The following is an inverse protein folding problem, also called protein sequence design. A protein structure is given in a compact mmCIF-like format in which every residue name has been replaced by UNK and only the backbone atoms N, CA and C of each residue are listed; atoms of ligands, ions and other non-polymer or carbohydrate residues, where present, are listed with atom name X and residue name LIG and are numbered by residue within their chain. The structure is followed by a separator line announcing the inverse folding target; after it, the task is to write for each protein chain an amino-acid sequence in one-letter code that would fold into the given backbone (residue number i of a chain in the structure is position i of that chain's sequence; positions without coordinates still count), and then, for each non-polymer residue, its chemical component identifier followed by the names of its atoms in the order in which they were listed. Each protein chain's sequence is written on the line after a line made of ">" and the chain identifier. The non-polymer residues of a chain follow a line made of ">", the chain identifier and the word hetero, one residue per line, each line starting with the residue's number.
data_IF_518629423949
#
_entry.id   IF_518629423949
#
_cell.length_a   1.000
_cell.length_b   1.000
_cell.length_c   1.000
_cell.angle_alpha   90.00
_cell.angle_beta   90.00
_cell.angle_gamma   90.00
#
_symmetry.space_group_name_H-M   'P 1'
#
loop_
_entity.id
_entity.type
_entity.pdbx_description
1 polymer ?
#
# COMPACT_ATOMS: atom_id res chain seq x y z
N UNK A 1 17.01 -12.00 -24.86
CA UNK A 1 17.48 -10.88 -23.22
C UNK A 1 16.83 -12.04 -22.37
N UNK A 2 17.30 -12.49 -21.23
CA UNK A 2 16.92 -12.85 -19.96
C UNK A 2 16.62 -12.09 -19.23
N UNK A 3 15.32 -11.69 -19.20
CA UNK A 3 14.27 -10.74 -18.40
C UNK A 3 14.51 -11.74 -17.07
N UNK A 4 15.36 -11.10 -16.25
CA UNK A 4 15.69 -11.02 -15.13
C UNK A 4 14.87 -10.62 -13.81
N UNK A 5 14.45 -10.93 -12.22
CA UNK A 5 14.17 -10.32 -11.56
C UNK A 5 14.62 -8.76 -11.08
N UNK A 6 14.48 -7.94 -10.94
CA UNK A 6 15.03 -6.41 -10.33
C UNK A 6 14.62 -6.32 -8.97
N UNK A 7 15.27 -5.30 -8.92
CA UNK A 7 15.04 -3.81 -7.75
C UNK A 7 14.01 -3.29 -7.45
N UNK A 8 13.80 -3.28 -6.42
CA UNK A 8 12.12 -2.83 -5.98
C UNK A 8 12.24 -2.00 -4.84
N UNK A 9 11.83 -0.66 -5.07
CA UNK A 9 11.22 -0.22 -3.67
C UNK A 9 10.12 -0.37 -3.22
N UNK A 10 9.81 -0.87 -1.95
CA UNK A 10 8.53 -1.43 -1.40
C UNK A 10 8.40 -0.62 -0.77
N UNK A 11 7.29 0.15 -0.57
CA UNK A 11 6.84 1.43 0.68
C UNK A 11 5.52 -0.14 2.01
N UNK A 12 5.76 0.12 2.82
CA UNK A 12 4.59 -0.83 3.68
C UNK A 12 3.87 0.02 4.38
N UNK A 13 4.20 0.66 4.74
CA UNK A 13 3.04 2.02 5.27
C UNK A 13 3.33 3.19 5.52
N UNK A 14 2.35 3.93 5.24
CA UNK A 14 2.33 5.45 5.90
C UNK A 14 1.48 5.63 7.12
N UNK A 15 2.37 6.54 8.32
CA UNK A 15 1.78 7.10 9.02
C UNK A 15 1.10 8.42 9.34
N UNK A 16 0.87 8.97 10.45
CA UNK A 16 0.53 10.24 10.57
C UNK A 16 1.35 10.41 12.28
N UNK A 17 2.74 10.41 11.76
CA UNK A 17 3.34 10.62 13.03
C UNK A 17 2.91 11.93 14.39
N UNK A 18 3.11 12.73 13.35
CA UNK A 18 2.23 13.86 14.43
C UNK A 18 1.74 15.41 13.05
N UNK A 19 0.94 15.95 14.13
CA UNK A 19 0.25 17.39 13.58
C UNK A 19 -0.28 18.03 14.47
N UNK A 20 0.54 19.65 14.43
CA UNK A 20 0.44 20.68 14.65
C UNK A 20 -1.48 21.27 15.39
N UNK A 21 -2.36 20.34 15.81
CA UNK A 21 -3.92 21.09 15.55
C UNK A 21 -3.86 19.71 17.32
N UNK A 22 -4.46 20.50 18.16
CA UNK A 22 -5.07 20.39 19.36
C UNK A 22 -6.18 19.35 19.10
N UNK A 23 -6.39 18.82 17.81
CA UNK A 23 -7.47 17.90 17.95
C UNK A 23 -6.99 16.58 17.27
N UNK A 24 -7.06 15.86 17.60
CA UNK A 24 -6.92 14.20 17.50
C UNK A 24 -6.92 13.53 16.37
N UNK A 25 -8.19 13.82 15.88
CA UNK A 25 -8.53 13.55 14.21
C UNK A 25 -8.25 14.98 13.13
N UNK A 26 -7.49 14.40 11.98
CA UNK A 26 -7.26 15.43 10.81
C UNK A 26 -7.79 15.10 9.69
N UNK A 27 -8.07 15.89 8.50
CA UNK A 27 -8.71 15.60 7.05
C UNK A 27 -7.21 16.13 6.66
N UNK A 28 -7.11 14.96 6.10
CA UNK A 28 -5.37 15.24 5.10
C UNK A 28 -5.97 15.06 3.58
N UNK A 29 -5.22 15.79 2.77
CA UNK A 29 -5.09 15.57 1.44
C UNK A 29 -3.87 16.30 0.59
N UNK A 30 -3.71 15.99 -0.40
CA UNK A 30 -2.32 15.91 -1.41
C UNK A 30 -1.79 15.00 -1.78
N UNK A 31 -0.70 14.79 -1.65
CA UNK A 31 0.11 13.69 -2.13
C UNK A 31 1.10 12.80 -1.78
N UNK A 32 1.64 11.60 -2.15
CA UNK A 32 2.87 11.25 -2.00
C UNK A 32 3.15 9.96 -3.33
N UNK A 33 3.80 10.32 -4.17
CA UNK A 33 4.44 9.71 -5.39
C UNK A 33 5.95 9.30 -5.53
N UNK A 34 6.22 8.28 -6.55
CA UNK A 34 7.13 7.73 -6.78
C UNK A 34 7.75 7.92 -8.38
N UNK A 35 8.74 8.57 -8.63
CA UNK A 35 9.29 8.36 -10.06
C UNK A 35 10.22 7.49 -10.08
N UNK A 36 10.61 7.12 -11.16
CA UNK A 36 11.49 5.88 -11.19
C UNK A 36 12.29 5.76 -12.73
N UNK A 37 13.42 5.32 -13.21
CA UNK A 37 13.68 5.10 -14.55
C UNK A 37 12.90 5.01 -15.16
N UNK A 38 12.08 3.94 -15.37
CA UNK A 38 11.12 3.38 -16.65
C UNK A 38 9.87 3.90 -16.75
N UNK A 39 9.31 5.02 -15.68
CA UNK A 39 8.49 6.12 -16.15
C UNK A 39 8.72 7.31 -14.96
N UNK A 40 8.92 7.94 -15.90
CA UNK A 40 9.05 9.63 -15.33
C UNK A 40 7.42 10.08 -14.74
N UNK A 41 6.44 9.55 -14.71
CA UNK A 41 4.95 10.06 -14.54
C UNK A 41 4.54 9.61 -12.80
N UNK A 42 4.33 10.70 -12.40
CA UNK A 42 4.04 9.80 -10.74
C UNK A 42 3.32 9.19 -10.43
N UNK A 43 3.79 8.06 -9.94
CA UNK A 43 2.97 6.81 -9.82
C UNK A 43 3.14 7.15 -7.86
N UNK A 44 1.36 7.01 -8.10
CA UNK A 44 1.15 7.61 -6.48
C UNK A 44 0.84 6.66 -5.61
N UNK A 45 1.34 7.03 -4.32
CA UNK A 45 1.04 5.75 -2.96
C UNK A 45 0.32 6.28 -2.79
N UNK A 46 -0.28 7.43 -2.69
CA UNK A 46 -0.81 8.29 -2.09
C UNK A 46 -1.66 9.41 -2.58
N UNK A 47 -2.87 9.75 -2.69
CA UNK A 47 -3.50 10.70 -3.39
C UNK A 47 -4.67 10.75 -2.75
N UNK A 48 -5.14 12.55 -2.67
CA UNK A 48 -6.40 12.43 -2.43
C UNK A 48 -6.64 14.19 -2.77
N UNK A 49 -7.65 15.10 -2.88
CA UNK A 49 -8.26 15.67 -3.36
C UNK A 49 -7.99 16.83 -2.26
N UNK A 50 -8.55 17.79 -2.35
CA UNK A 50 -9.26 19.28 -0.82
C UNK A 50 -10.97 18.35 -0.71
N UNK A 51 -11.71 17.87 -1.67
CA UNK A 51 -12.92 17.86 -1.51
C UNK A 51 -13.08 16.49 -1.35
N UNK A 52 -11.92 15.86 -1.55
CA UNK A 52 -12.34 14.13 -0.79
C UNK A 52 -11.08 13.88 0.28
N UNK A 53 -10.82 14.56 1.10
CA UNK A 53 -9.86 13.91 2.19
C UNK A 53 -9.83 13.04 3.07
N UNK A 54 -8.52 12.28 3.98
CA UNK A 54 -9.16 11.34 4.39
C UNK A 54 -9.20 11.52 5.85
N UNK A 55 -9.92 11.34 6.70
CA UNK A 55 -9.95 11.56 8.22
C UNK A 55 -8.47 10.52 8.63
N UNK A 56 -7.50 10.91 9.70
CA UNK A 56 -7.13 10.66 10.27
C UNK A 56 -6.51 10.68 11.70
N UNK A 57 -5.97 9.89 12.29
CA UNK A 57 -5.87 10.08 14.27
C UNK A 57 -4.71 10.13 13.78
N UNK A 58 -3.73 11.32 14.74
CA UNK A 58 -2.19 11.46 15.07
C UNK A 58 -2.08 9.64 15.89
N UNK A 59 -1.07 9.54 15.03
CA UNK A 59 -0.05 8.57 15.30
C UNK A 59 -0.69 6.66 14.71
N UNK A 60 -2.02 7.41 13.57
CA UNK A 60 -2.63 6.11 12.91
C UNK A 60 -1.98 6.09 11.56
N UNK A 61 -2.15 4.77 11.28
CA UNK A 61 -1.72 4.36 9.73
C UNK A 61 -2.64 5.56 9.05
N UNK A 62 -2.18 6.30 7.65
CA UNK A 62 -2.66 6.43 6.37
C UNK A 62 -2.72 5.29 5.42
N UNK A 63 -4.05 5.37 4.89
CA UNK A 63 -4.48 4.67 3.97
C UNK A 63 -3.53 4.77 2.66
N UNK A 64 -3.15 4.09 2.13
CA UNK A 64 -2.27 3.93 0.84
C UNK A 64 -2.96 4.10 -0.64
N UNK A 65 -3.79 4.91 -1.50
CA UNK A 65 -4.39 4.48 -2.69
C UNK A 65 -3.66 3.84 -4.25
N UNK A 66 -2.35 3.65 -3.93
CA UNK A 66 -1.43 3.02 -4.72
C UNK A 66 -0.48 2.43 -4.28
N UNK A 67 0.97 2.24 -4.84
CA UNK A 67 1.09 2.42 -6.03
C UNK A 67 0.30 1.88 -7.39
N UNK A 68 0.28 2.28 -8.33
CA UNK A 68 -0.47 1.19 -9.60
C UNK A 68 0.41 0.53 -10.74
N UNK A 69 1.71 0.34 -10.24
CA UNK A 69 3.27 -0.24 -10.69
C UNK A 69 4.05 -0.07 -9.58
N UNK A 70 5.02 -1.55 -9.60
CA UNK A 70 6.28 -1.26 -8.89
C UNK A 70 6.87 -0.30 -9.40
N UNK A 71 7.59 0.01 -7.64
CA UNK A 71 8.50 1.30 -8.04
C UNK A 71 10.41 0.45 -8.09
N UNK A 72 10.64 0.83 -9.25
CA UNK A 72 11.82 0.30 -9.71
C UNK A 72 12.90 1.19 -8.86
N UNK A 73 14.23 0.30 -8.81
CA UNK A 73 15.48 0.41 -8.19
C UNK A 73 16.90 0.30 -9.09
N UNK A 74 16.58 -0.10 -10.32
CA UNK A 74 17.36 -0.18 -11.36
C UNK A 74 18.52 1.32 -11.74
N UNK A 75 17.90 2.34 -11.03
CA UNK A 75 18.32 4.02 -10.66
C UNK A 75 17.93 4.33 -9.59
N UNK A 76 17.88 5.77 -9.52
CA UNK A 76 17.79 6.10 -8.06
C UNK A 76 16.31 6.65 -8.27
N UNK A 77 15.55 6.38 -7.38
CA UNK A 77 13.81 6.45 -7.28
C UNK A 77 13.71 7.90 -6.49
N UNK A 78 12.66 8.85 -6.49
CA UNK A 78 12.57 9.83 -6.49
C UNK A 78 11.38 9.70 -5.87
N UNK A 79 10.99 10.40 -4.36
CA UNK A 79 9.76 10.06 -4.01
C UNK A 79 9.26 11.42 -3.13
N UNK A 80 8.60 12.10 -4.08
CA UNK A 80 7.83 13.30 -3.99
C UNK A 80 6.60 13.47 -3.32
N UNK A 81 6.74 14.14 -2.46
CA UNK A 81 5.22 14.58 -1.36
C UNK A 81 4.66 16.08 -1.01
N UNK A 82 3.44 16.25 -1.41
CA UNK A 82 3.14 17.40 -0.95
C UNK A 82 1.40 17.01 -0.50
N UNK A 83 1.82 17.35 1.24
CA UNK A 83 0.54 16.62 2.11
C UNK A 83 -0.33 17.85 2.70
N UNK A 84 -1.22 18.34 2.81
CA UNK A 84 -1.91 19.43 3.76
C UNK A 84 -3.01 19.21 4.53
N UNK A 85 -3.36 19.66 6.23
CA UNK A 85 -4.30 19.42 6.71
C UNK A 85 -5.53 20.27 6.37
N UNK A 86 -6.52 20.02 6.06
CA UNK A 86 -7.48 20.67 5.58
C UNK A 86 -8.08 21.47 7.03
N UNK A 87 -8.12 22.89 6.48
CA UNK A 87 -9.40 23.82 7.40
C UNK A 87 -10.54 24.06 6.64
N UNK A 88 -10.87 25.23 7.16
CA UNK A 88 -12.25 25.50 6.89
C UNK A 88 -11.73 26.41 5.05
N UNK A 89 -11.23 27.28 4.62
CA UNK A 89 -11.27 27.96 3.88
C UNK A 89 -9.71 27.36 3.32
N UNK A 90 -9.36 26.86 1.71
CA UNK A 90 -8.45 26.77 1.42
C UNK A 90 -7.03 27.73 1.73
N UNK A 91 -6.97 28.92 1.89
CA UNK A 91 -5.95 29.68 2.35
C UNK A 91 -5.43 29.31 4.35
N UNK A 92 -6.70 28.97 4.85
CA UNK A 92 -6.60 28.28 6.18
C UNK A 92 -5.33 27.02 6.58
N UNK A 93 -5.28 26.33 5.46
CA UNK A 93 -5.42 25.00 5.17
C UNK A 93 -3.08 24.48 5.67
N UNK A 94 -2.69 23.91 5.91
CA UNK A 94 -1.62 23.85 6.70
C UNK A 94 -0.52 23.08 6.27
N UNK A 95 0.48 23.07 5.53
CA UNK A 95 1.66 22.08 5.09
C UNK A 95 1.82 21.38 6.11
N UNK A 96 1.56 19.99 5.74
CA UNK A 96 2.05 18.99 6.65
C UNK A 96 3.48 18.33 6.17
N UNK A 97 3.95 17.96 5.25
CA UNK A 97 5.11 18.16 4.63
C UNK A 97 4.93 18.13 3.14
N UNK A 98 5.85 18.76 2.66
CA UNK A 98 6.63 19.00 1.24
C UNK A 98 8.12 18.66 0.80
N UNK A 99 8.13 18.46 -0.06
CA UNK A 99 9.41 17.97 -0.73
C UNK A 99 9.57 16.94 -1.54
N UNK A 100 11.01 15.82 -1.90
CA UNK A 100 10.94 14.67 -2.22
C UNK A 100 12.26 14.56 -1.74
N UNK A 101 12.59 13.25 -1.95
CA UNK A 101 13.61 12.25 -0.82
C UNK A 101 14.37 11.14 -2.31
N UNK A 102 15.16 11.10 -2.79
CA UNK A 102 15.94 10.09 -3.31
C UNK A 102 16.60 8.82 -2.51
N UNK A 103 16.19 7.58 -3.05
CA UNK A 103 16.69 6.59 -2.32
C UNK A 103 17.38 5.68 -3.78
N UNK A 104 18.38 5.24 -3.27
CA UNK A 104 19.43 4.39 -3.72
C UNK A 104 19.81 2.82 -3.94
N UNK A 105 19.36 1.70 -4.44
CA UNK A 105 19.75 0.91 -4.39
C UNK A 105 20.75 0.34 -3.72
N UNK A 106 22.34 1.44 -3.63
CA UNK A 106 23.48 0.81 -3.02
C UNK A 106 23.58 1.16 -1.62
N UNK A 107 22.56 2.26 -1.13
CA UNK A 107 22.56 2.82 0.62
C UNK A 107 21.23 2.71 1.15
N UNK A 108 19.96 2.25 0.05
CA UNK A 108 18.53 2.19 0.76
C UNK A 108 18.80 0.71 1.06
N UNK A 109 18.37 0.55 2.58
CA UNK A 109 18.38 -0.90 3.78
C UNK A 109 17.24 -2.07 2.70
N UNK A 110 17.70 -3.08 2.82
CA UNK A 110 17.17 -4.60 2.19
C UNK A 110 16.15 -4.94 3.49
N UNK A 111 15.88 -4.29 4.27
CA UNK A 111 14.96 -4.89 5.38
C UNK A 111 13.69 -3.49 5.92
N UNK A 112 12.95 -3.48 6.19
CA UNK A 112 12.10 -2.60 6.57
C UNK A 112 12.74 -1.62 7.58
N UNK A 113 12.62 -0.45 7.08
CA UNK A 113 13.29 1.00 7.77
C UNK A 113 12.28 2.40 7.94
N UNK A 114 12.07 3.09 8.65
CA UNK A 114 11.14 3.98 8.71
C UNK A 114 11.92 5.21 8.97
N UNK A 115 11.25 6.34 7.58
CA UNK A 115 12.23 7.29 7.22
C UNK A 115 11.02 8.32 8.03
N UNK A 116 11.69 9.22 8.78
CA UNK A 116 10.74 10.55 9.28
C UNK A 116 10.57 11.58 8.16
N UNK A 117 9.63 12.01 7.92
CA UNK A 117 9.28 13.46 6.83
C UNK A 117 8.62 14.49 8.07
N UNK A 118 9.73 15.50 7.79
CA UNK A 118 9.19 16.55 8.81
C UNK A 118 8.86 17.49 7.87
N UNK A 119 7.88 18.41 8.29
CA UNK A 119 7.02 19.67 7.83
C UNK A 119 7.05 20.40 8.51
N UNK A 120 6.81 21.91 8.65
CA UNK A 120 6.11 22.92 9.25
C UNK A 120 4.93 22.90 10.22
N UNK A 121 4.10 22.21 9.92
CA UNK A 121 3.00 22.09 10.57
C UNK A 121 3.02 20.39 11.15
N UNK A 122 3.78 19.15 11.11
CA UNK A 122 3.54 17.88 11.47
C UNK A 122 4.55 17.38 10.91
N UNK A 123 4.52 15.51 11.06
CA UNK A 123 5.48 14.94 10.32
C UNK A 123 4.90 13.61 10.00
N UNK A 124 5.16 12.80 8.84
CA UNK A 124 4.57 11.63 8.76
C UNK A 124 5.71 10.40 8.38
N UNK A 125 5.45 9.59 9.36
CA UNK A 125 6.65 8.29 8.72
C UNK A 125 6.17 7.40 7.43
N UNK A 126 7.31 7.18 6.92
CA UNK A 126 7.04 6.36 6.05
C UNK A 126 8.03 5.25 5.91
N UNK A 127 7.59 3.79 6.16
CA UNK A 127 7.81 2.66 6.23
C UNK A 127 8.79 1.85 4.56
N UNK A 128 9.62 1.45 4.79
CA UNK A 128 9.76 1.23 3.53
C UNK A 128 11.03 0.46 3.02
N UNK A 129 11.37 -0.17 2.30
CA UNK A 129 12.94 -1.05 2.06
C UNK A 129 13.20 -1.31 0.61
N UNK A 130 14.14 -2.01 -0.04
CA UNK A 130 14.76 -2.37 -0.75
C UNK A 130 14.58 -3.77 -1.23
N UNK A 131 13.78 -4.20 -2.02
CA UNK A 131 13.41 -5.99 -2.11
C UNK A 131 14.55 -6.10 -3.39
N UNK A 132 15.46 -6.70 -3.41
CA UNK A 132 16.35 -7.29 -4.42
C UNK A 132 15.53 -8.47 -4.95
N UNK A 133 15.81 -8.52 -6.62
CA UNK A 133 15.65 -9.58 -7.54
C UNK A 133 13.91 -10.05 -7.16
N UNK A 134 12.78 -8.90 -7.36
CA UNK A 134 11.81 -9.01 -7.20
C UNK A 134 10.74 -9.13 -8.44
N UNK A 135 9.83 -9.67 -8.23
CA UNK A 135 8.46 -9.24 -9.47
C UNK A 135 7.46 -8.54 -8.65
N UNK A 136 6.69 -7.98 -9.79
CA UNK A 136 5.52 -6.86 -9.56
C UNK A 136 4.52 -8.27 -9.07
N UNK A 137 3.78 -8.07 -8.09
CA UNK A 137 2.48 -8.95 -7.73
C UNK A 137 1.47 -7.71 -8.17
N UNK A 138 0.43 -8.05 -9.09
CA UNK A 138 -0.68 -6.89 -8.85
C UNK A 138 -2.09 -7.75 -8.54
N UNK A 139 -2.64 -6.94 -7.73
CA UNK A 139 -3.47 -7.99 -7.00
C UNK A 139 -5.24 -7.25 -7.58
N UNK A 140 -6.08 -8.03 -7.90
CA UNK A 140 -7.21 -7.81 -8.01
C UNK A 140 -8.01 -8.56 -7.15
N UNK A 141 -9.32 -7.55 -6.27
CA UNK A 141 -9.92 -8.49 -5.26
C UNK A 141 -11.32 -8.22 -5.82
N UNK A 142 -12.08 -9.40 -5.83
CA UNK A 142 -14.04 -9.08 -6.30
C UNK A 142 -14.72 -9.94 -5.27
N UNK A 143 -15.32 -9.13 -4.32
CA UNK A 143 -16.11 -9.51 -3.26
C UNK A 143 -17.75 -9.66 -4.07
N UNK A 144 -18.34 -10.93 -4.08
CA UNK A 144 -19.50 -11.44 -4.41
C UNK A 144 -20.47 -12.29 -3.45
N UNK A 145 -21.93 -12.13 -4.10
CA UNK A 145 -22.56 -12.88 -3.30
C UNK A 145 -23.16 -12.83 -1.88
N UNK A 146 -22.81 -11.16 -1.88
CA UNK A 146 -22.68 -10.78 -0.37
C UNK A 146 -24.38 -11.09 0.02
N UNK A 147 -24.23 -11.88 1.32
CA UNK A 147 -25.93 -12.08 1.69
C UNK A 147 -26.16 -11.28 3.01
N UNK A 148 -25.10 -10.94 3.93
CA UNK A 148 -25.17 -9.58 4.78
C UNK A 148 -24.04 -8.88 5.28
N UNK A 149 -23.80 -7.76 5.65
CA UNK A 149 -23.11 -6.89 6.22
C UNK A 149 -21.93 -7.74 6.87
N UNK A 150 -20.51 -7.26 6.68
CA UNK A 150 -19.21 -7.59 7.14
C UNK A 150 -18.06 -6.85 7.27
N UNK A 151 -17.38 -6.76 7.96
CA UNK A 151 -15.96 -6.43 8.06
C UNK A 151 -15.00 -6.97 7.15
N UNK A 152 -14.33 -6.54 6.96
CA UNK A 152 -13.24 -6.89 6.00
C UNK A 152 -11.77 -6.19 5.79
N UNK A 153 -10.63 -6.79 6.56
CA UNK A 153 -8.85 -6.32 7.08
C UNK A 153 -8.33 -6.96 5.71
N UNK A 154 -7.69 -6.77 4.70
CA UNK A 154 -6.84 -7.18 3.64
C UNK A 154 -5.42 -7.10 4.20
N UNK A 155 -4.47 -7.88 4.09
CA UNK A 155 -3.03 -7.60 4.20
C UNK A 155 -2.02 -8.10 3.49
N UNK A 156 -1.41 -8.16 3.03
CA UNK A 156 -0.34 -8.92 2.54
C UNK A 156 1.31 -9.40 3.30
N UNK A 157 1.66 -10.66 3.16
CA UNK A 157 3.11 -10.51 4.15
C UNK A 157 3.42 -10.97 2.70
N UNK A 158 4.66 -10.51 2.80
CA UNK A 158 5.81 -10.68 2.08
C UNK A 158 7.29 -11.17 2.47
N UNK A 159 8.26 -11.87 1.80
CA UNK A 159 9.39 -11.95 2.49
C UNK A 159 10.37 -10.21 2.15
N UNK A 160 11.15 -10.32 2.90
CA UNK A 160 12.19 -8.84 2.56
C UNK A 160 13.52 -9.66 3.96
N UNK A 161 14.34 -9.83 3.26
CA UNK A 161 15.40 -10.46 3.93
C UNK A 161 15.37 -11.22 4.27
N UNK A 162 15.11 -11.48 5.17
CA UNK A 162 14.96 -12.97 6.03
C UNK A 162 13.97 -13.24 6.74
N UNK A 163 13.13 -11.57 6.72
CA UNK A 163 11.57 -11.78 7.86
C UNK A 163 10.52 -11.79 6.77
N UNK A 164 9.48 -12.29 7.59
CA UNK A 164 7.70 -12.13 7.14
C UNK A 164 7.54 -10.70 7.61
N UNK A 165 7.15 -9.78 6.44
CA UNK A 165 6.54 -8.62 6.86
C UNK A 165 5.35 -8.25 6.25
N UNK A 166 4.58 -7.38 7.21
CA UNK A 166 3.36 -7.60 6.71
C UNK A 166 3.13 -6.33 6.18
N UNK A 167 2.09 -6.12 5.17
CA UNK A 167 1.39 -4.80 4.34
C UNK A 167 0.16 -4.63 4.93
N UNK A 168 -0.44 -3.84 5.25
CA UNK A 168 -1.87 -3.31 4.72
C UNK A 168 -2.46 -3.31 3.52
N UNK A 169 -3.46 -3.61 3.08
CA UNK A 169 -3.80 -3.52 1.62
C UNK A 169 -5.21 -2.35 1.62
N UNK A 170 -6.12 -3.50 2.78
CA UNK A 170 -7.47 -2.56 2.85
C UNK A 170 -8.03 -3.32 4.26
N UNK A 171 -8.84 -1.74 4.87
CA UNK A 171 -9.74 -2.15 5.64
C UNK A 171 -11.04 -1.61 5.87
N UNK A 172 -12.15 -2.26 5.52
CA UNK A 172 -13.63 -1.35 5.61
C UNK A 172 -14.78 -2.69 5.60
N UNK A 173 -16.18 -2.03 6.02
CA UNK A 173 -17.43 -2.73 5.60
C UNK A 173 -17.74 -2.87 4.52
N UNK A 174 -18.50 -4.16 4.09
CA UNK A 174 -19.39 -4.63 2.86
C UNK A 174 -20.23 -4.59 3.22
N UNK A 175 -21.46 -4.22 2.29
CA UNK A 175 -23.17 -4.51 2.45
C UNK A 175 -23.38 -5.29 1.04
N UNK A 176 -22.79 -4.94 0.03
CA UNK A 176 -22.59 -5.11 -1.47
C UNK A 176 -21.81 -5.77 -2.40
N UNK A 177 -21.83 -6.20 -3.23
CA UNK A 177 -20.75 -6.36 -4.38
C UNK A 177 -20.09 -5.59 -4.87
N UNK A 178 -18.80 -5.70 -4.91
CA UNK A 178 -17.82 -4.80 -5.22
C UNK A 178 -16.52 -5.39 -5.33
N UNK A 179 -15.53 -4.39 -6.23
CA UNK A 179 -14.00 -4.78 -6.67
C UNK A 179 -13.39 -4.06 -5.93
N UNK A 180 -12.19 -4.35 -5.00
CA UNK A 180 -10.90 -3.45 -4.38
C UNK A 180 -10.40 -2.53 -5.25
N UNK A 181 -9.86 -1.51 -5.15
CA UNK A 181 -8.98 -1.24 -6.17
C UNK A 181 -8.02 -2.40 -6.33
N UNK A 182 -6.88 -1.93 -7.02
CA UNK A 182 -5.38 -2.49 -7.33
C UNK A 182 -4.90 -2.23 -6.17
N UNK A 183 -4.50 -3.81 -5.74
CA UNK A 183 -2.82 -3.39 -4.94
C UNK A 183 -1.78 -3.81 -5.76
N UNK A 184 -0.39 -3.32 -5.73
CA UNK A 184 1.03 -3.56 -6.24
C UNK A 184 2.55 -3.92 -5.14
N UNK A 185 2.56 -4.55 -5.40
CA UNK A 185 3.77 -5.05 -4.23
C UNK A 185 4.78 -6.28 -4.89
N UNK A 186 5.61 -5.20 -4.24
CA UNK A 186 7.32 -6.33 -4.95
C UNK A 186 7.23 -7.72 -4.17
N UNK A 187 7.70 -8.67 -4.80
CA UNK A 187 7.44 -10.23 -4.05
C UNK A 187 8.84 -10.70 -4.67
N UNK A 188 9.43 -11.47 -3.69
CA UNK A 188 10.74 -11.45 -3.93
C UNK A 188 10.96 -13.31 -4.60
N UNK A 189 11.79 -13.13 -5.95
CA UNK A 189 11.91 -14.49 -6.61
C UNK A 189 12.21 -15.90 -5.76
N UNK A 190 11.52 -16.85 -6.04
CA UNK A 190 11.07 -18.11 -5.03
C UNK A 190 10.89 -17.86 -3.96
N UNK A 191 9.95 -16.72 -3.72
CA UNK A 191 9.56 -16.79 -1.87
C UNK A 191 8.10 -16.71 -2.50
N UNK A 192 7.17 -16.84 -1.58
CA UNK A 192 5.97 -16.91 -1.36
C UNK A 192 5.20 -15.68 -0.65
N UNK A 193 4.03 -14.98 -1.30
CA UNK A 193 3.29 -13.90 -0.98
C UNK A 193 1.87 -14.89 -0.62
N UNK A 194 2.17 -14.47 0.84
CA UNK A 194 0.41 -14.63 1.47
C UNK A 194 -0.50 -13.44 1.60
N UNK A 195 -1.84 -13.44 1.45
CA UNK A 195 -2.69 -13.02 1.21
C UNK A 195 -3.46 -13.27 2.44
N UNK A 196 -3.76 -12.28 3.62
CA UNK A 196 -4.52 -12.83 4.83
C UNK A 196 -6.12 -11.89 4.98
N UNK A 197 -6.91 -12.40 4.48
CA UNK A 197 -8.57 -11.81 4.92
C UNK A 197 -8.77 -12.66 6.58
N UNK A 198 -9.30 -10.95 7.16
CA UNK A 198 -9.88 -11.32 8.48
C UNK A 198 -11.17 -11.07 8.22
N UNK A 199 -12.10 -11.60 7.91
CA UNK A 199 -13.63 -11.33 8.18
C UNK A 199 -14.30 -11.59 9.41
N UNK A 200 -14.65 -10.14 9.91
CA UNK A 200 -15.82 -10.38 10.89
C UNK A 200 -16.74 -9.44 10.71
N UNK A 201 -17.94 -9.86 11.49
CA UNK A 201 -19.38 -9.49 11.44
C UNK A 201 -19.59 -9.47 13.02
N UNK A 202 -20.53 -8.26 12.98
CA UNK A 202 -20.81 -6.57 13.96
C UNK A 202 -21.22 -7.59 15.09
N UNK A 203 -22.06 -8.98 15.07
CA UNK A 203 -22.86 -9.99 15.91
C UNK A 203 -21.55 -11.24 16.39
N UNK A 204 -20.74 -11.49 15.96
CA UNK A 204 -20.08 -12.53 16.01
C UNK A 204 -18.64 -12.13 16.69
N UNK A 205 -17.96 -12.11 18.14
CA UNK A 205 -17.13 -12.17 18.58
C UNK A 205 -16.02 -12.87 17.61
N UNK A 206 -16.02 -13.54 16.55
CA UNK A 206 -15.04 -14.26 16.18
C UNK A 206 -14.61 -13.88 14.91
N UNK A 207 -13.53 -13.28 14.26
CA UNK A 207 -13.15 -13.22 13.00
C UNK A 207 -12.49 -14.33 12.69
N UNK A 208 -13.19 -14.68 11.17
CA UNK A 208 -12.58 -15.57 10.79
C UNK A 208 -11.37 -15.61 9.90
N UNK A 209 -10.05 -16.21 10.01
CA UNK A 209 -8.91 -15.97 8.88
C UNK A 209 -9.03 -16.98 8.27
N UNK A 210 -8.80 -16.35 7.03
CA UNK A 210 -8.38 -17.15 5.37
C UNK A 210 -7.01 -16.65 4.91
N UNK A 211 -6.49 -17.80 3.89
CA UNK A 211 -5.26 -16.94 3.93
C UNK A 211 -5.28 -17.91 2.09
N UNK A 212 -4.53 -17.15 1.48
CA UNK A 212 -4.26 -17.49 0.28
C UNK A 212 -2.80 -16.86 -0.31
N UNK A 213 -1.94 -18.54 -0.46
CA UNK A 213 -0.14 -18.33 -1.17
C UNK A 213 -0.27 -18.21 -2.43
N UNK A 214 0.72 -17.51 -2.70
CA UNK A 214 1.42 -17.23 -4.28
C UNK A 214 2.08 -17.42 -4.44
N UNK A 215 3.10 -18.48 -5.00
CA UNK A 215 4.48 -18.55 -5.85
C UNK A 215 5.00 -17.39 -6.78
N UNK A 216 5.71 -16.35 -5.93
CA UNK A 216 6.68 -15.33 -7.08
C UNK A 216 7.05 -16.08 -8.45
N UNK A 217 6.20 -15.11 -9.70
CA UNK A 217 6.40 -15.78 -10.83
C UNK A 217 7.07 -14.48 -11.72
N UNK A 218 7.83 -14.84 -12.87
CA UNK A 218 8.10 -14.16 -13.97
C UNK A 218 6.80 -12.94 -14.64
N UNK A 219 5.92 -13.95 -15.18
CA UNK A 219 4.86 -13.22 -15.79
C UNK A 219 3.68 -14.15 -15.56
N UNK A 220 2.56 -14.25 -16.14
CA UNK A 220 1.47 -14.78 -16.18
C UNK A 220 0.48 -14.26 -14.47
N UNK A 221 -0.06 -15.20 -14.18
CA UNK A 221 -1.43 -15.23 -13.34
C UNK A 221 -1.85 -16.16 -12.75
N UNK A 222 -2.32 -15.88 -10.97
CA UNK A 222 -2.90 -17.10 -10.62
C UNK A 222 -4.18 -16.56 -10.20
N UNK A 223 -5.18 -17.33 -10.02
CA UNK A 223 -6.54 -17.38 -9.17
C UNK A 223 -7.00 -18.05 -8.08
N UNK A 224 -7.64 -17.70 -7.48
CA UNK A 224 -8.39 -18.08 -5.94
C UNK A 224 -9.10 -17.86 -5.62
N UNK A 225 -10.01 -18.71 -4.65
CA UNK A 225 -11.55 -17.96 -4.26
C UNK A 225 -11.68 -19.02 -3.14
N UNK A 226 -12.47 -17.35 -2.18
CA UNK A 226 -12.63 -17.79 -0.96
C UNK A 226 -13.83 -18.10 -0.75
N UNK A 227 -14.59 -18.93 -0.53
CA UNK A 227 -16.28 -19.06 -0.48
C UNK A 227 -16.66 -19.27 1.11
N UNK A 228 -17.11 -18.08 1.35
CA UNK A 228 -17.71 -17.85 2.66
C UNK A 228 -19.31 -18.11 2.63
N UNK A 229 -19.48 -18.65 3.95
CA UNK A 229 -21.33 -18.01 4.40
C UNK A 229 -21.53 -16.78 3.67
N UNK A 230 -20.77 -15.74 4.18
CA UNK A 230 -21.39 -14.36 4.27
C UNK A 230 -21.10 -13.46 2.77
N UNK A 231 -20.37 -14.27 1.95
CA UNK A 231 -19.80 -13.73 0.88
C UNK A 231 -19.07 -14.76 -0.10
N UNK A 232 -18.33 -14.17 -1.08
CA UNK A 232 -17.31 -15.42 -1.92
C UNK A 232 -16.61 -13.92 -2.28
N UNK A 233 -15.33 -14.27 -2.23
CA UNK A 233 -13.68 -13.67 -2.19
C UNK A 233 -12.89 -14.36 -3.03
N UNK A 234 -13.14 -13.64 -4.61
CA UNK A 234 -12.33 -13.76 -6.11
C UNK A 234 -11.33 -13.12 -5.71
N UNK A 235 -9.91 -13.74 -6.18
CA UNK A 235 -8.50 -13.04 -6.13
C UNK A 235 -7.67 -13.54 -7.53
N UNK A 236 -7.42 -12.56 -8.01
CA UNK A 236 -6.36 -12.84 -9.55
C UNK A 236 -4.91 -12.18 -8.48
N UNK A 237 -4.05 -12.44 -9.03
CA UNK A 237 -2.67 -12.06 -8.52
C UNK A 237 -2.22 -12.22 -10.76
N UNK A 238 -1.86 -10.81 -10.68
CA UNK A 238 -1.40 -10.84 -12.08
C UNK A 238 0.57 -10.31 -11.83
N UNK A 239 1.16 -11.09 -12.30
CA UNK A 239 2.87 -11.03 -12.09
C UNK A 239 3.72 -10.67 -13.20
N UNK A 240 3.79 -9.53 -13.09
CA UNK A 240 4.61 -8.84 -13.95
C UNK A 240 6.51 -8.80 -14.05
N UNK A 241 7.23 -8.45 -14.55
CA UNK A 241 8.96 -8.32 -14.47
C UNK A 241 8.52 -6.71 -15.54
N UNK A 242 9.04 -5.46 -14.42
CA UNK A 242 9.08 -4.36 -15.15
C UNK A 242 10.19 -3.85 -15.88
N UNK A 243 10.82 -4.93 -16.14
CA UNK A 243 11.97 -4.45 -17.39
C UNK A 243 10.75 -4.75 -18.69
N UNK A 244 10.75 -3.46 -19.74
CA UNK A 244 10.35 -3.56 -20.93
C UNK A 244 11.66 -3.58 -21.98
#
# INVERSE_FOLDING_TARGET
>A
MVHSATAMLQIFSLKLEKASTNIGLVQLYGYIAARDRYDSLLNYVFSRSRDDPIIVEQGSLIEMTGPKRGITMVAPALVEFDMRIKKGKQEDDLQLIDGAMEYHDLVTPEYPFTHRINGDCGAVDITLALVRWAFEATIDVVISKVQCGFDLSLSSCVVVMNGLHEIQLFRGSFVESCGLRRYVIAVKKDTLMHLKFKVGQNSCKNDLDHHCSFKAKKHGYDYQQIVLELASISVKVTWSNLQR
#
